data_IF_359385223664
#
_entry.id   IF_359385223664
#
_cell.length_a   1.000
_cell.length_b   1.000
_cell.length_c   1.000
_cell.angle_alpha   90.00
_cell.angle_beta   90.00
_cell.angle_gamma   90.00
#
_symmetry.space_group_name_H-M   'P 1'
#
loop_
_entity.id
_entity.type
_entity.pdbx_description
1 polymer ?
#
# COMPACT_ATOMS: atom_id res chain seq x y z
N UNK A 1 -12.61 -0.47 -8.94
CA UNK A 1 -11.21 -1.17 -9.54
C UNK A 1 -10.58 -2.35 -8.55
N UNK A 2 -9.74 -3.22 -9.37
CA UNK A 2 -8.94 -3.87 -8.30
C UNK A 2 -7.62 -4.00 -9.37
N UNK A 3 -6.38 -4.34 -8.07
CA UNK A 3 -5.29 -3.97 -8.75
C UNK A 3 -4.46 -4.92 -8.04
N UNK A 4 -3.67 -5.64 -8.97
CA UNK A 4 -2.77 -6.12 -7.97
C UNK A 4 -1.83 -5.75 -7.65
N UNK A 5 -1.18 -4.87 -7.71
CA UNK A 5 0.15 -4.00 -6.79
C UNK A 5 -0.42 -2.68 -7.09
N UNK A 6 0.47 -1.49 -5.88
CA UNK A 6 0.01 0.13 -5.99
C UNK A 6 0.98 0.98 -7.38
N UNK A 7 1.25 -0.06 -8.10
CA UNK A 7 1.96 0.27 -9.62
C UNK A 7 1.00 1.23 -10.09
N UNK A 8 0.02 -0.41 -10.65
CA UNK A 8 -1.12 -0.07 -11.34
C UNK A 8 -1.94 1.18 -11.13
N UNK A 9 -1.81 0.84 -9.56
CA UNK A 9 -2.77 2.08 -9.18
C UNK A 9 -2.85 3.12 -9.24
N UNK A 10 -1.42 3.90 -8.90
CA UNK A 10 -0.83 4.77 -9.62
C UNK A 10 -0.59 5.24 -11.05
N UNK A 11 -0.42 3.84 -12.13
CA UNK A 11 -0.18 4.40 -13.31
C UNK A 11 -1.41 5.27 -13.41
N UNK A 12 -2.85 4.31 -13.44
CA UNK A 12 -4.03 4.78 -13.99
C UNK A 12 -4.36 6.03 -13.23
N UNK A 13 -4.30 6.62 -12.25
CA UNK A 13 -4.54 7.58 -11.51
C UNK A 13 -3.39 8.84 -12.37
N UNK A 14 -2.00 8.65 -12.52
CA UNK A 14 -1.20 9.33 -13.40
C UNK A 14 -2.18 9.71 -15.06
N UNK A 15 -3.14 8.38 -15.51
CA UNK A 15 -3.59 8.49 -16.52
C UNK A 15 -4.93 9.69 -16.60
N UNK A 16 -5.06 9.80 -15.24
CA UNK A 16 -6.58 10.72 -14.94
C UNK A 16 -7.59 10.45 -13.88
N UNK A 17 -7.38 9.01 -14.26
CA UNK A 17 -8.55 8.26 -13.13
C UNK A 17 -8.43 8.57 -12.09
N UNK A 18 -9.65 9.30 -11.09
CA UNK A 18 -9.96 10.03 -10.68
C UNK A 18 -10.17 9.03 -9.07
N UNK A 19 -9.00 9.10 -8.22
CA UNK A 19 -9.55 7.72 -7.41
C UNK A 19 -8.89 8.56 -6.02
N UNK A 20 -9.83 8.90 -4.93
CA UNK A 20 -9.26 9.43 -3.64
C UNK A 20 -9.33 8.71 -2.49
N UNK A 21 -9.79 7.41 -2.48
CA UNK A 21 -9.39 6.30 -1.35
C UNK A 21 -9.04 5.01 -2.30
N UNK A 22 -8.01 4.61 -1.69
CA UNK A 22 -7.89 3.46 -1.82
C UNK A 22 -7.60 2.32 -0.90
N UNK A 23 -8.50 1.13 -1.35
CA UNK A 23 -8.74 -0.07 0.04
C UNK A 23 -7.24 -0.57 -0.60
N UNK A 24 -6.31 -1.00 0.50
CA UNK A 24 -5.41 -1.87 0.70
C UNK A 24 -5.88 -3.08 1.42
N UNK A 25 -5.92 -3.98 1.04
CA UNK A 25 -6.95 -5.23 1.38
C UNK A 25 -5.72 -6.71 1.59
N UNK A 26 -5.24 -7.03 0.76
CA UNK A 26 -4.08 -8.06 0.61
C UNK A 26 -2.64 -8.16 -0.11
N UNK A 27 -1.57 -8.58 0.21
CA UNK A 27 -0.32 -8.13 -0.65
C UNK A 27 -0.16 -9.54 -0.19
N UNK A 28 0.17 -10.35 -1.10
CA UNK A 28 0.64 -11.92 -0.69
C UNK A 28 2.52 -11.83 -0.72
N UNK A 29 2.91 -12.75 0.57
CA UNK A 29 4.26 -12.42 1.08
C UNK A 29 5.14 -13.55 -0.90
N UNK A 30 6.26 -12.94 -1.11
CA UNK A 30 6.74 -12.97 -2.45
C UNK A 30 8.15 -12.97 -1.48
N UNK A 31 9.56 -14.35 -2.07
CA UNK A 31 10.37 -13.50 -2.24
C UNK A 31 10.91 -11.97 -2.15
N UNK A 32 12.13 -11.48 -1.24
CA UNK A 32 12.76 -10.47 -1.21
C UNK A 32 11.57 -9.35 -0.88
N UNK A 33 10.15 -9.39 -0.06
CA UNK A 33 8.94 -8.49 -0.19
C UNK A 33 9.40 -8.32 1.97
N UNK A 34 9.06 -7.75 2.50
CA UNK A 34 8.77 -7.95 4.26
C UNK A 34 7.36 -7.78 4.25
N UNK A 35 6.70 -8.59 5.38
CA UNK A 35 6.03 -8.84 5.77
C UNK A 35 5.93 -7.72 6.80
N UNK A 36 4.38 -6.93 6.18
CA UNK A 36 4.40 -5.36 7.20
C UNK A 36 3.27 -5.83 8.34
N UNK A 37 2.21 -6.85 8.17
CA UNK A 37 0.75 -7.45 8.61
C UNK A 37 0.83 -8.55 8.03
N UNK A 38 -0.01 -9.01 8.81
CA UNK A 38 -0.20 -10.82 8.31
C UNK A 38 -0.70 -10.83 7.22
N UNK A 39 -1.18 -9.72 6.50
CA UNK A 39 -1.80 -9.78 5.55
C UNK A 39 -1.17 -9.21 4.09
N UNK A 40 -0.33 -8.43 4.49
CA UNK A 40 0.66 -7.01 3.78
C UNK A 40 2.36 -7.41 3.48
N UNK A 41 2.36 -7.88 2.26
CA UNK A 41 3.78 -7.71 2.21
C UNK A 41 4.36 -6.82 1.09
N UNK A 42 5.36 -5.96 1.07
CA UNK A 42 5.69 -5.06 0.43
C UNK A 42 7.44 -4.82 0.30
N UNK A 43 7.51 -4.57 -0.70
CA UNK A 43 9.23 -4.03 -0.77
C UNK A 43 9.06 -2.86 -0.79
N UNK A 44 10.56 -2.10 -1.26
CA UNK A 44 10.78 -1.00 -1.35
C UNK A 44 9.96 0.01 -2.65
N UNK A 45 9.69 -0.93 -3.19
CA UNK A 45 8.92 -0.20 -4.72
C UNK A 45 7.87 0.48 -4.32
N UNK A 46 7.08 -1.05 -4.07
CA UNK A 46 5.64 -0.94 -3.16
C UNK A 46 5.78 0.52 -1.97
N UNK A 47 6.47 0.57 -1.59
CA UNK A 47 6.28 1.74 -0.17
C UNK A 47 6.61 2.96 -1.12
N UNK A 48 7.73 3.17 -2.31
CA UNK A 48 7.90 4.13 -2.76
C UNK A 48 6.41 4.35 -3.81
N UNK A 49 6.06 3.73 -3.48
CA UNK A 49 4.70 3.60 -5.09
C UNK A 49 3.40 4.80 -4.26
N UNK A 50 3.35 3.98 -2.59
CA UNK A 50 2.29 4.39 -1.82
C UNK A 50 2.89 5.73 -1.25
N UNK A 51 4.07 6.05 -1.30
CA UNK A 51 4.31 7.70 -0.82
C UNK A 51 3.99 8.46 -2.13
N UNK A 52 4.09 7.91 -3.17
CA UNK A 52 3.67 8.76 -4.39
C UNK A 52 2.06 9.02 -4.39
N UNK A 53 1.35 7.57 -4.26
CA UNK A 53 0.09 8.56 -4.16
C UNK A 53 -0.61 8.88 -2.98
N UNK A 54 0.30 8.88 -2.04
CA UNK A 54 -0.06 9.32 -0.96
C UNK A 54 0.05 11.21 -1.20
N UNK A 55 1.34 11.87 -1.97
CA UNK A 55 1.47 12.85 -2.41
C UNK A 55 0.80 13.92 -3.42
N UNK A 56 0.12 12.70 -4.41
CA UNK A 56 -1.25 13.21 -5.30
C UNK A 56 -2.21 12.84 -4.45
N UNK A 57 -2.90 13.10 -3.14
CA UNK A 57 -3.45 13.35 -2.22
C UNK A 57 -4.82 11.75 -2.19
N UNK A 58 -4.16 10.82 -2.55
CA UNK A 58 -4.77 9.27 -2.46
C UNK A 58 -4.92 9.30 -1.01
N UNK A 59 -6.41 8.81 -0.01
CA UNK A 59 -6.38 8.24 1.09
C UNK A 59 -6.14 6.77 1.02
N UNK A 60 -5.66 6.09 2.08
CA UNK A 60 -5.52 4.68 2.12
C UNK A 60 -6.11 3.91 3.50
N UNK A 61 -7.57 2.80 2.52
CA UNK A 61 -8.12 2.19 3.54
C UNK A 61 -7.57 0.92 3.94
N UNK A 62 -6.69 0.39 4.95
CA UNK A 62 -6.25 -0.24 5.43
C UNK A 62 -6.70 -1.10 5.82
N UNK A 63 -7.75 -2.08 4.99
CA UNK A 63 -8.17 -3.78 6.01
C UNK A 63 -8.76 -4.77 4.44
N UNK A 64 -8.64 -6.22 5.13
CA UNK A 64 -9.19 -7.16 4.39
C UNK A 64 -10.77 -7.10 3.70
N UNK A 65 -11.42 -6.91 5.19
CA UNK A 65 -12.63 -6.91 5.13
C UNK A 65 -13.42 -5.64 5.74
N UNK A 66 -14.78 -5.22 5.23
CA UNK A 66 -15.66 -3.82 5.93
C UNK A 66 -15.39 -4.13 7.31
N UNK A 67 -15.50 -5.19 7.85
CA UNK A 67 -15.98 -5.30 9.75
C UNK A 67 -14.20 -5.45 10.04
N UNK A 68 -13.11 -5.42 9.62
CA UNK A 68 -12.54 -5.11 10.04
C UNK A 68 -11.70 -3.72 10.68
N UNK A 69 -10.87 -3.71 11.57
CA UNK A 69 -10.42 -2.66 11.99
C UNK A 69 -9.47 -1.62 11.46
N UNK A 70 -9.82 -0.56 10.53
CA UNK A 70 -8.84 0.20 9.82
C UNK A 70 -7.25 0.44 10.34
N UNK A 71 -6.60 -0.15 9.73
CA UNK A 71 -5.21 0.11 10.06
C UNK A 71 -4.63 1.56 9.68
N UNK A 72 -3.20 1.93 9.58
CA UNK A 72 -2.51 3.12 9.12
C UNK A 72 -1.48 2.41 8.60
N UNK A 73 -1.33 2.61 6.75
CA UNK A 73 -0.18 2.06 5.91
C UNK A 73 1.14 2.57 6.60
N UNK A 74 1.47 4.15 6.44
CA UNK A 74 2.62 4.39 6.57
C UNK A 74 3.04 4.30 8.22
N UNK A 75 2.32 3.80 9.76
CA UNK A 75 2.61 3.37 10.74
C UNK A 75 3.40 1.87 10.63
N UNK A 76 2.55 1.14 10.12
CA UNK A 76 2.71 0.02 9.42
C UNK A 76 4.21 -0.40 8.74
N UNK A 77 4.34 0.85 7.76
CA UNK A 77 5.81 0.30 7.37
C UNK A 77 6.98 0.73 8.07
N UNK A 78 6.44 2.32 9.32
CA UNK A 78 7.65 2.67 9.79
C UNK A 78 7.98 1.83 10.41
N UNK A 79 6.99 0.70 10.95
CA UNK A 79 7.96 -0.73 11.49
C UNK A 79 8.30 -1.51 11.24
N UNK A 80 8.69 -1.07 10.67
CA UNK A 80 9.14 -2.22 9.37
C UNK A 80 10.83 -1.93 8.90
N UNK A 81 11.23 -0.05 9.03
CA UNK A 81 12.29 0.21 8.93
C UNK A 81 13.32 -0.20 9.12
N UNK A 82 13.55 -1.20 9.98
CA UNK A 82 15.06 -2.04 10.36
C UNK A 82 14.80 -3.02 9.36
N UNK A 83 13.68 -3.84 8.91
CA UNK A 83 14.05 -4.96 7.63
C UNK A 83 13.81 -4.37 6.46
N UNK A 84 14.50 -3.39 6.15
CA UNK A 84 14.68 -2.67 4.54
C UNK A 84 13.85 -1.87 4.32
N UNK A 85 12.89 -1.71 4.67
CA UNK A 85 11.57 -0.66 4.49
C UNK A 85 12.14 0.75 4.45
N UNK A 86 12.10 1.51 3.54
CA UNK A 86 12.23 2.95 3.89
C UNK A 86 11.44 4.06 3.63
N UNK A 87 10.69 4.78 4.74
CA UNK A 87 9.75 6.33 4.04
C UNK A 87 10.42 7.24 3.67
#
# INVERSE_FOLDING_TARGET
>A
MLFENPQDALYVIEKGVDIKELNVGSMAHSVGKVMVNNVLSMDQNDVDTYKKLRDLGVQFDVRKVAADKRADLFKLISEKQNEGLKL
#
